data_IF_855528289156
#
_entry.id   IF_855528289156
#
_cell.length_a   1.000
_cell.length_b   1.000
_cell.length_c   1.000
_cell.angle_alpha   90.00
_cell.angle_beta   90.00
_cell.angle_gamma   90.00
#
_symmetry.space_group_name_H-M   'P 1'
#
loop_
_entity.id
_entity.type
_entity.pdbx_description
1 polymer ?
2 polymer ?
3 non-polymer ?
#
# COMPACT_ATOMS: atom_id res chain seq x y z
N UNK A 2 -6.04 23.94 -32.59
CA UNK A 2 -6.72 24.07 -31.27
C UNK A 2 -6.40 22.85 -30.41
N UNK A 3 -5.18 22.83 -29.88
CA UNK A 3 -4.71 21.76 -28.99
C UNK A 3 -5.15 22.07 -27.57
N UNK A 4 -5.93 21.17 -26.97
CA UNK A 4 -6.46 21.38 -25.61
C UNK A 4 -5.91 20.36 -24.63
N UNK A 5 -5.70 20.81 -23.39
CA UNK A 5 -5.30 19.94 -22.28
C UNK A 5 -6.49 19.69 -21.38
N UNK A 6 -6.87 18.42 -21.23
CA UNK A 6 -7.99 18.07 -20.37
C UNK A 6 -7.56 17.92 -18.92
N UNK A 7 -8.14 18.74 -18.06
CA UNK A 7 -7.98 18.60 -16.61
C UNK A 7 -9.30 18.10 -16.02
N UNK A 8 -9.22 17.02 -15.24
CA UNK A 8 -10.39 16.41 -14.62
C UNK A 8 -10.11 16.28 -13.14
N UNK A 9 -10.82 17.08 -12.36
CA UNK A 9 -10.57 17.15 -10.94
C UNK A 9 -11.90 16.96 -10.24
N UNK A 10 -11.85 16.77 -8.93
CA UNK A 10 -12.99 16.95 -8.06
C UNK A 10 -13.86 18.15 -8.46
N UNK A 11 -13.24 19.29 -8.82
CA UNK A 11 -14.00 20.51 -9.10
C UNK A 11 -14.84 20.45 -10.39
N UNK A 12 -14.46 19.57 -11.31
CA UNK A 12 -15.15 19.43 -12.59
C UNK A 12 -14.21 19.21 -13.75
N UNK A 13 -14.70 19.51 -14.95
CA UNK A 13 -13.92 19.35 -16.18
C UNK A 13 -13.47 20.70 -16.69
N UNK A 14 -12.15 20.91 -16.76
CA UNK A 14 -11.58 22.16 -17.27
C UNK A 14 -10.76 21.97 -18.54
N UNK A 15 -10.99 22.84 -19.52
CA UNK A 15 -10.21 22.87 -20.74
C UNK A 15 -9.15 23.96 -20.67
N UNK A 16 -7.91 23.58 -20.94
CA UNK A 16 -6.80 24.53 -20.94
C UNK A 16 -6.13 24.57 -22.30
N UNK A 17 -5.54 25.73 -22.61
CA UNK A 17 -4.63 25.83 -23.75
C UNK A 17 -3.21 25.50 -23.30
N UNK A 18 -2.28 25.44 -24.24
CA UNK A 18 -0.90 25.06 -23.96
C UNK A 18 -0.15 26.01 -23.03
N UNK A 19 -0.64 27.24 -22.86
CA UNK A 19 -0.04 28.20 -21.94
C UNK A 19 -0.73 28.29 -20.58
N UNK A 20 -1.65 27.36 -20.31
CA UNK A 20 -2.33 27.26 -19.02
C UNK A 20 -3.47 28.24 -18.79
N UNK A 21 -4.11 28.68 -19.88
CA UNK A 21 -5.29 29.55 -19.83
C UNK A 21 -6.56 28.70 -19.98
N UNK A 22 -7.58 29.01 -19.18
CA UNK A 22 -8.85 28.31 -19.28
C UNK A 22 -9.62 28.74 -20.54
N UNK A 23 -9.98 27.75 -21.36
CA UNK A 23 -10.77 27.98 -22.58
C UNK A 23 -12.27 27.88 -22.26
N UNK A 24 -12.65 26.82 -21.57
CA UNK A 24 -14.03 26.59 -21.13
C UNK A 24 -14.02 25.57 -19.98
N UNK A 25 -15.13 25.51 -19.24
CA UNK A 25 -15.22 24.62 -18.08
C UNK A 25 -16.66 24.17 -17.82
N UNK A 26 -16.80 22.96 -17.28
CA UNK A 26 -18.08 22.53 -16.72
C UNK A 26 -17.84 21.99 -15.31
N UNK A 27 -18.42 22.68 -14.33
CA UNK A 27 -18.26 22.38 -12.91
C UNK A 27 -19.08 21.16 -12.50
N UNK A 28 -18.47 20.31 -11.68
CA UNK A 28 -19.17 19.21 -11.03
C UNK A 28 -20.30 19.70 -10.11
N UNK A 29 -21.36 18.88 -9.94
CA UNK A 29 -22.32 19.21 -8.88
C UNK A 29 -21.70 18.92 -7.53
N UNK A 30 -22.07 19.69 -6.51
CA UNK A 30 -21.52 19.50 -5.17
C UNK A 30 -22.16 18.33 -4.44
N UNK A 31 -22.09 17.16 -5.06
CA UNK A 31 -22.72 15.95 -4.52
C UNK A 31 -21.68 14.86 -4.27
N UNK A 32 -21.53 14.48 -3.00
CA UNK A 32 -20.53 13.50 -2.59
C UNK A 32 -20.59 12.20 -3.39
N UNK A 33 -21.81 11.65 -3.51
CA UNK A 33 -22.04 10.40 -4.21
C UNK A 33 -21.62 10.45 -5.68
N UNK A 34 -22.09 11.46 -6.39
CA UNK A 34 -21.75 11.63 -7.82
C UNK A 34 -20.25 11.76 -8.06
N UNK A 35 -19.59 12.63 -7.30
CA UNK A 35 -18.16 12.86 -7.49
C UNK A 35 -17.35 11.61 -7.14
N UNK A 36 -17.70 10.97 -6.01
CA UNK A 36 -17.08 9.71 -5.60
C UNK A 36 -17.12 8.63 -6.68
N UNK A 37 -18.32 8.34 -7.18
CA UNK A 37 -18.47 7.31 -8.20
C UNK A 37 -17.89 7.72 -9.55
N UNK A 38 -17.91 9.02 -9.85
CA UNK A 38 -17.27 9.52 -11.06
C UNK A 38 -15.75 9.39 -11.06
N UNK A 39 -15.14 9.56 -9.89
CA UNK A 39 -13.71 9.36 -9.71
C UNK A 39 -13.29 7.90 -9.82
N UNK A 40 -14.19 7.00 -9.44
CA UNK A 40 -13.92 5.56 -9.47
C UNK A 40 -13.80 5.04 -10.89
N UNK A 41 -14.71 5.47 -11.76
CA UNK A 41 -14.73 5.06 -13.16
C UNK A 41 -13.59 5.71 -13.94
N UNK A 42 -13.19 6.90 -13.49
CA UNK A 42 -12.09 7.63 -14.10
C UNK A 42 -10.73 6.99 -13.81
N UNK A 43 -10.66 6.16 -12.77
CA UNK A 43 -9.47 5.36 -12.48
C UNK A 43 -9.30 4.27 -13.54
N UNK A 44 -10.43 3.76 -14.02
CA UNK A 44 -10.47 2.79 -15.10
C UNK A 44 -10.30 3.47 -16.45
N UNK A 45 -10.58 4.77 -16.52
CA UNK A 45 -10.39 5.55 -17.73
C UNK A 45 -11.69 6.00 -18.36
N UNK A 46 -12.77 5.97 -17.60
CA UNK A 46 -14.06 6.49 -18.06
C UNK A 46 -14.15 8.01 -17.79
N UNK A 47 -14.37 8.81 -18.86
CA UNK A 47 -14.43 10.27 -18.71
C UNK A 47 -15.59 10.71 -17.85
N UNK A 48 -15.42 11.83 -17.16
CA UNK A 48 -16.49 12.46 -16.40
C UNK A 48 -17.65 12.75 -17.33
N UNK A 49 -18.87 12.67 -16.84
CA UNK A 49 -20.03 13.11 -17.62
C UNK A 49 -19.92 14.61 -17.90
N UNK A 50 -19.19 15.32 -17.05
CA UNK A 50 -18.85 16.74 -17.25
C UNK A 50 -17.85 16.93 -18.39
N UNK A 51 -17.00 15.92 -18.59
CA UNK A 51 -16.01 15.93 -19.66
C UNK A 51 -16.68 15.77 -21.03
N UNK A 52 -17.63 14.85 -21.10
CA UNK A 52 -18.39 14.56 -22.31
C UNK A 52 -19.11 15.83 -22.80
N UNK A 53 -19.71 16.57 -21.88
CA UNK A 53 -20.39 17.84 -22.22
C UNK A 53 -19.41 18.92 -22.65
N UNK A 54 -18.26 18.95 -21.99
CA UNK A 54 -17.24 19.97 -22.25
C UNK A 54 -16.62 19.76 -23.63
N UNK A 55 -16.31 18.51 -23.96
CA UNK A 55 -15.70 18.18 -25.24
C UNK A 55 -16.66 18.32 -26.41
N UNK A 56 -17.91 18.66 -26.11
CA UNK A 56 -18.92 18.93 -27.14
C UNK A 56 -18.94 20.41 -27.51
N UNK A 57 -19.20 21.28 -26.53
CA UNK A 57 -19.23 22.74 -26.76
C UNK A 57 -17.86 23.37 -27.00
N UNK A 58 -16.80 22.61 -26.78
CA UNK A 58 -15.46 23.03 -27.21
C UNK A 58 -15.12 22.32 -28.51
N UNK A 59 -14.97 20.99 -28.46
CA UNK A 59 -14.62 20.17 -29.63
C UNK A 59 -13.33 20.63 -30.32
N UNK A 60 -12.17 20.30 -29.71
CA UNK A 60 -10.87 20.81 -30.17
C UNK A 60 -10.23 19.91 -31.23
N UNK A 61 -9.16 20.41 -31.85
CA UNK A 61 -8.46 19.61 -32.85
C UNK A 61 -7.81 18.42 -32.16
N UNK A 62 -7.04 18.67 -31.11
CA UNK A 62 -6.44 17.58 -30.35
C UNK A 62 -6.62 17.81 -28.86
N UNK A 63 -7.00 16.74 -28.15
CA UNK A 63 -7.08 16.79 -26.68
C UNK A 63 -5.92 15.99 -26.11
N UNK A 64 -5.24 16.57 -25.12
CA UNK A 64 -4.27 15.81 -24.35
C UNK A 64 -4.77 15.56 -22.92
N UNK A 65 -4.51 14.35 -22.45
CA UNK A 65 -5.11 13.83 -21.23
C UNK A 65 -4.05 13.39 -20.21
N UNK A 66 -4.47 13.28 -18.95
CA UNK A 66 -3.61 12.95 -17.82
C UNK A 66 -3.50 11.41 -17.56
N UNK A 67 -4.51 10.65 -17.99
CA UNK A 67 -4.54 9.19 -17.76
C UNK A 67 -4.70 8.41 -19.06
N UNK A 68 -3.70 7.59 -19.38
CA UNK A 68 -3.61 6.90 -20.67
C UNK A 68 -4.64 5.77 -20.91
N UNK A 69 -5.45 5.47 -19.91
CA UNK A 69 -6.58 4.56 -20.09
C UNK A 69 -7.81 5.28 -20.67
N UNK A 70 -7.80 6.61 -20.57
CA UNK A 70 -8.84 7.45 -21.15
C UNK A 70 -8.66 7.65 -22.65
N UNK A 71 -7.42 7.48 -23.13
CA UNK A 71 -7.07 7.66 -24.54
C UNK A 71 -7.99 6.86 -25.48
N UNK A 72 -8.01 5.50 -25.35
CA UNK A 72 -8.85 4.72 -26.26
C UNK A 72 -10.36 4.91 -26.05
N UNK A 73 -10.76 5.22 -24.82
CA UNK A 73 -12.16 5.54 -24.53
C UNK A 73 -12.66 6.80 -25.27
N UNK A 74 -11.81 7.83 -25.36
CA UNK A 74 -12.13 9.06 -26.07
C UNK A 74 -11.91 8.97 -27.57
N UNK A 75 -11.07 8.02 -27.99
CA UNK A 75 -10.88 7.73 -29.41
C UNK A 75 -12.01 6.87 -29.97
N UNK A 76 -13.02 6.61 -29.14
CA UNK A 76 -14.25 5.95 -29.57
C UNK A 76 -15.33 7.00 -29.81
N UNK A 77 -15.12 8.19 -29.26
CA UNK A 77 -16.04 9.32 -29.43
C UNK A 77 -15.66 10.22 -30.61
N UNK A 78 -14.56 9.89 -31.29
CA UNK A 78 -14.08 10.67 -32.42
C UNK A 78 -13.28 11.91 -32.06
N UNK A 79 -12.37 11.78 -31.10
CA UNK A 79 -11.40 12.83 -30.81
C UNK A 79 -9.98 12.38 -31.10
N UNK A 80 -9.15 13.32 -31.56
CA UNK A 80 -7.73 13.09 -31.66
C UNK A 80 -7.14 13.25 -30.24
N UNK A 81 -6.66 12.15 -29.67
CA UNK A 81 -6.32 12.07 -28.25
C UNK A 81 -4.89 11.59 -27.99
N UNK A 82 -4.13 12.37 -27.22
CA UNK A 82 -2.81 11.94 -26.80
C UNK A 82 -2.59 12.05 -25.29
N UNK A 83 -1.51 11.42 -24.83
CA UNK A 83 -1.21 11.33 -23.41
C UNK A 83 0.07 12.10 -23.08
N UNK A 84 -0.04 13.01 -22.13
CA UNK A 84 1.12 13.65 -21.52
C UNK A 84 1.07 13.45 -20.00
N UNK A 85 2.03 12.67 -19.47
CA UNK A 85 2.02 12.21 -18.09
C UNK A 85 1.89 13.36 -17.08
N UNK A 86 2.96 14.15 -16.93
CA UNK A 86 3.02 15.17 -15.89
C UNK A 86 3.29 16.54 -16.51
N UNK A 87 2.33 17.01 -17.30
CA UNK A 87 2.50 18.22 -18.10
C UNK A 87 2.54 19.49 -17.25
N UNK A 88 3.27 20.49 -17.73
CA UNK A 88 3.33 21.83 -17.15
C UNK A 88 1.96 22.41 -16.87
N UNK A 89 1.04 22.25 -17.83
CA UNK A 89 -0.33 22.77 -17.73
C UNK A 89 -1.13 22.17 -16.56
N UNK A 90 -0.96 20.87 -16.32
CA UNK A 90 -1.68 20.25 -15.22
C UNK A 90 -1.07 20.67 -13.87
N UNK A 91 0.25 20.82 -13.85
CA UNK A 91 0.91 21.41 -12.70
C UNK A 91 0.38 22.84 -12.44
N UNK A 92 0.26 23.65 -13.50
CA UNK A 92 -0.27 25.01 -13.42
C UNK A 92 -1.71 25.05 -12.88
N UNK A 93 -2.49 24.04 -13.23
CA UNK A 93 -3.79 23.88 -12.63
C UNK A 93 -3.71 23.62 -11.12
N UNK A 94 -2.81 22.75 -10.69
CA UNK A 94 -2.73 22.41 -9.26
C UNK A 94 -2.12 23.52 -8.39
N UNK A 95 -1.26 24.34 -8.99
CA UNK A 95 -0.65 25.48 -8.29
C UNK A 95 -1.70 26.53 -7.92
N UNK A 96 -2.79 26.55 -8.68
CA UNK A 96 -3.82 27.57 -8.51
C UNK A 96 -5.09 27.09 -7.80
N UNK A 97 -4.98 25.94 -7.12
CA UNK A 97 -6.13 25.10 -6.82
C UNK A 97 -7.06 25.47 -5.64
N UNK A 98 -6.60 26.27 -4.68
CA UNK A 98 -7.79 26.70 -3.96
C UNK A 98 -8.58 27.67 -4.85
N UNK A 99 -7.91 28.74 -5.30
CA UNK A 99 -8.51 29.84 -6.08
C UNK A 99 -9.46 29.48 -7.25
N UNK A 100 -9.08 28.53 -8.10
CA UNK A 100 -9.89 28.26 -9.28
C UNK A 100 -11.20 27.53 -8.98
N UNK A 101 -11.24 26.79 -7.87
CA UNK A 101 -12.48 26.22 -7.37
C UNK A 101 -13.52 27.33 -7.18
N UNK A 102 -13.05 28.50 -6.75
CA UNK A 102 -13.87 29.70 -6.60
C UNK A 102 -14.21 30.33 -7.95
N UNK A 103 -13.20 30.51 -8.79
CA UNK A 103 -13.32 31.10 -10.14
C UNK A 103 -14.34 30.41 -11.04
N UNK A 104 -14.36 29.08 -11.02
CA UNK A 104 -15.34 28.30 -11.79
C UNK A 104 -16.61 27.99 -10.98
N UNK A 105 -16.71 28.58 -9.78
CA UNK A 105 -17.94 28.57 -8.95
C UNK A 105 -18.29 27.22 -8.28
N UNK A 106 -17.32 26.34 -8.14
CA UNK A 106 -17.52 25.08 -7.39
C UNK A 106 -17.63 25.35 -5.89
N UNK A 107 -16.83 26.29 -5.41
CA UNK A 107 -16.84 26.66 -4.01
C UNK A 107 -17.05 28.16 -3.90
N UNK A 108 -17.78 28.59 -2.88
CA UNK A 108 -17.99 30.02 -2.61
C UNK A 108 -16.76 30.70 -1.99
N UNK A 109 -15.95 29.94 -1.26
CA UNK A 109 -14.68 30.42 -0.69
C UNK A 109 -13.71 29.24 -0.43
N UNK A 110 -12.55 29.52 0.16
CA UNK A 110 -11.58 28.47 0.51
C UNK A 110 -12.08 27.53 1.61
N UNK A 111 -12.64 28.10 2.67
CA UNK A 111 -13.04 27.31 3.84
C UNK A 111 -13.99 26.20 3.45
N UNK A 112 -14.88 26.47 2.49
CA UNK A 112 -15.87 25.49 2.10
C UNK A 112 -15.39 24.55 1.01
N UNK A 113 -14.43 25.00 0.19
CA UNK A 113 -13.75 24.09 -0.72
C UNK A 113 -13.12 22.96 0.06
N UNK A 114 -12.31 23.31 1.06
CA UNK A 114 -11.60 22.33 1.88
C UNK A 114 -12.49 21.53 2.82
N UNK A 115 -13.61 22.13 3.27
CA UNK A 115 -14.62 21.39 4.02
C UNK A 115 -15.23 20.32 3.13
N UNK A 116 -15.51 20.68 1.88
CA UNK A 116 -16.02 19.69 0.95
C UNK A 116 -14.96 18.67 0.54
N UNK A 117 -13.72 19.12 0.32
CA UNK A 117 -12.63 18.23 -0.05
C UNK A 117 -12.46 17.17 1.03
N UNK A 118 -12.50 17.59 2.29
CA UNK A 118 -12.38 16.68 3.41
C UNK A 118 -13.52 15.68 3.53
N UNK A 119 -14.77 16.11 3.33
CA UNK A 119 -15.93 15.21 3.34
C UNK A 119 -15.75 14.17 2.23
N UNK A 120 -15.28 14.65 1.09
CA UNK A 120 -15.10 13.86 -0.12
C UNK A 120 -14.10 12.71 0.05
N UNK A 121 -12.90 13.03 0.52
CA UNK A 121 -11.84 12.06 0.74
C UNK A 121 -12.24 10.98 1.74
N UNK A 122 -13.04 11.34 2.75
CA UNK A 122 -13.57 10.32 3.66
C UNK A 122 -14.55 9.35 2.98
N UNK A 123 -15.47 9.86 2.16
CA UNK A 123 -16.37 8.98 1.38
C UNK A 123 -15.61 8.09 0.38
N UNK A 124 -14.82 8.72 -0.47
CA UNK A 124 -14.01 8.05 -1.48
C UNK A 124 -13.18 6.88 -0.94
N UNK A 125 -12.46 7.10 0.16
CA UNK A 125 -11.68 5.99 0.74
C UNK A 125 -12.52 4.91 1.45
N UNK A 126 -13.62 5.31 2.09
CA UNK A 126 -14.59 4.35 2.65
C UNK A 126 -15.16 3.43 1.56
N UNK A 127 -15.49 4.03 0.41
CA UNK A 127 -15.97 3.29 -0.75
C UNK A 127 -14.92 2.26 -1.21
N UNK A 128 -13.71 2.74 -1.45
CA UNK A 128 -12.58 1.89 -1.84
C UNK A 128 -12.18 0.86 -0.78
N UNK A 129 -12.46 1.15 0.49
CA UNK A 129 -12.25 0.17 1.56
C UNK A 129 -13.20 -1.01 1.41
N UNK A 130 -14.49 -0.71 1.35
CA UNK A 130 -15.51 -1.73 1.20
C UNK A 130 -15.18 -2.65 0.05
N UNK A 131 -14.89 -2.05 -1.11
CA UNK A 131 -14.68 -2.83 -2.31
C UNK A 131 -13.36 -3.61 -2.28
N UNK A 132 -12.36 -3.12 -1.55
CA UNK A 132 -11.12 -3.86 -1.36
C UNK A 132 -11.34 -5.04 -0.41
N UNK A 133 -12.22 -4.84 0.58
CA UNK A 133 -12.59 -5.88 1.51
C UNK A 133 -13.47 -6.93 0.83
N UNK A 134 -14.37 -6.48 -0.04
CA UNK A 134 -15.21 -7.41 -0.81
C UNK A 134 -14.40 -8.30 -1.74
N UNK A 135 -13.47 -7.72 -2.49
CA UNK A 135 -12.58 -8.48 -3.35
C UNK A 135 -11.67 -9.45 -2.59
N UNK A 136 -11.07 -8.97 -1.50
CA UNK A 136 -10.17 -9.78 -0.70
C UNK A 136 -10.86 -11.07 -0.27
N UNK A 137 -12.07 -10.97 0.28
CA UNK A 137 -12.67 -12.18 0.74
C UNK A 137 -13.51 -12.93 -0.31
N UNK A 138 -13.74 -12.33 -1.47
CA UNK A 138 -14.11 -13.13 -2.64
C UNK A 138 -12.97 -14.11 -2.96
N UNK A 139 -11.73 -13.61 -2.88
CA UNK A 139 -10.54 -14.42 -3.16
C UNK A 139 -10.33 -15.47 -2.08
N UNK A 140 -10.75 -15.17 -0.86
CA UNK A 140 -10.52 -16.08 0.25
C UNK A 140 -11.48 -17.27 0.26
N UNK A 141 -12.77 -17.06 -0.05
CA UNK A 141 -13.71 -18.18 -0.22
C UNK A 141 -13.28 -19.14 -1.34
N UNK A 142 -12.68 -18.60 -2.39
CA UNK A 142 -12.15 -19.43 -3.47
C UNK A 142 -11.04 -20.33 -2.95
N UNK A 143 -10.12 -19.76 -2.18
CA UNK A 143 -9.09 -20.52 -1.52
C UNK A 143 -9.67 -21.57 -0.59
N UNK A 144 -10.76 -21.22 0.11
CA UNK A 144 -11.41 -22.16 1.03
C UNK A 144 -12.00 -23.32 0.23
N UNK A 145 -12.66 -23.00 -0.88
CA UNK A 145 -13.39 -24.00 -1.65
C UNK A 145 -12.43 -24.91 -2.41
N UNK A 146 -11.32 -24.34 -2.86
CA UNK A 146 -10.25 -25.12 -3.47
C UNK A 146 -9.68 -26.13 -2.46
N UNK A 147 -9.57 -25.73 -1.19
CA UNK A 147 -9.12 -26.69 -0.16
C UNK A 147 -10.10 -27.84 0.00
N UNK A 148 -11.40 -27.54 -0.05
CA UNK A 148 -12.42 -28.57 -0.04
C UNK A 148 -12.29 -29.51 -1.25
N UNK A 149 -12.06 -28.91 -2.42
CA UNK A 149 -11.85 -29.65 -3.66
C UNK A 149 -10.65 -30.56 -3.59
N UNK A 150 -9.58 -30.06 -2.98
CA UNK A 150 -8.36 -30.83 -2.75
C UNK A 150 -8.58 -31.96 -1.72
N UNK A 151 -9.31 -31.68 -0.65
CA UNK A 151 -9.65 -32.71 0.33
C UNK A 151 -10.34 -33.88 -0.35
N UNK A 152 -11.45 -33.55 -1.01
CA UNK A 152 -12.25 -34.52 -1.76
C UNK A 152 -11.39 -35.34 -2.74
N UNK A 153 -10.50 -34.65 -3.47
CA UNK A 153 -9.60 -35.27 -4.42
C UNK A 153 -8.59 -36.21 -3.74
N UNK A 154 -8.07 -35.80 -2.59
CA UNK A 154 -7.13 -36.63 -1.82
C UNK A 154 -7.82 -37.93 -1.47
N UNK A 155 -9.05 -37.87 -0.96
CA UNK A 155 -9.76 -39.09 -0.62
C UNK A 155 -9.99 -39.97 -1.83
N UNK A 156 -10.27 -39.34 -2.96
CA UNK A 156 -10.55 -40.06 -4.20
C UNK A 156 -9.30 -40.81 -4.66
N UNK A 157 -8.20 -40.10 -4.86
CA UNK A 157 -6.97 -40.69 -5.39
C UNK A 157 -6.38 -41.70 -4.44
N UNK A 158 -6.56 -41.45 -3.15
CA UNK A 158 -5.90 -42.29 -2.18
C UNK A 158 -6.67 -43.59 -2.00
N UNK A 159 -7.98 -43.55 -2.22
CA UNK A 159 -8.77 -44.78 -2.29
C UNK A 159 -8.48 -45.60 -3.56
N UNK A 160 -8.06 -44.92 -4.63
CA UNK A 160 -7.62 -45.57 -5.87
C UNK A 160 -6.26 -46.25 -5.70
N UNK A 161 -5.33 -45.53 -5.07
CA UNK A 161 -4.01 -46.03 -4.76
C UNK A 161 -4.07 -47.28 -3.86
N UNK A 162 -4.87 -47.20 -2.80
CA UNK A 162 -5.07 -48.32 -1.85
C UNK A 162 -5.59 -49.60 -2.52
N UNK A 163 -6.56 -49.47 -3.40
CA UNK A 163 -7.05 -50.60 -4.17
C UNK A 163 -6.02 -51.11 -5.17
N UNK A 164 -5.31 -50.18 -5.81
CA UNK A 164 -4.37 -50.49 -6.88
C UNK A 164 -3.15 -51.15 -6.28
N UNK A 165 -2.55 -50.50 -5.28
CA UNK A 165 -1.37 -51.02 -4.62
C UNK A 165 -1.61 -52.31 -3.87
N UNK A 166 -2.86 -52.55 -3.48
CA UNK A 166 -3.21 -53.74 -2.71
C UNK A 166 -3.00 -55.04 -3.47
N UNK A 167 -2.88 -54.94 -4.80
CA UNK A 167 -2.64 -56.09 -5.66
C UNK A 167 -1.26 -56.67 -5.31
N UNK A 168 -0.37 -55.80 -4.89
CA UNK A 168 1.02 -56.11 -4.54
C UNK A 168 1.19 -56.36 -3.05
N UNK A 169 0.59 -55.52 -2.24
CA UNK A 169 0.79 -55.54 -0.79
C UNK A 169 -0.55 -55.17 -0.16
N UNK A 170 -1.53 -56.10 -0.16
CA UNK A 170 -2.86 -55.79 0.40
C UNK A 170 -2.88 -55.53 1.91
N UNK A 171 -1.95 -56.13 2.65
CA UNK A 171 -1.87 -56.00 4.11
C UNK A 171 -1.68 -54.56 4.62
N UNK A 172 -1.09 -53.70 3.81
CA UNK A 172 -0.66 -52.37 4.26
C UNK A 172 -1.82 -51.39 4.49
N UNK A 173 -2.88 -51.54 3.70
CA UNK A 173 -4.03 -50.66 3.70
C UNK A 173 -4.65 -50.42 5.09
N UNK A 174 -4.81 -51.49 5.87
CA UNK A 174 -5.34 -51.38 7.23
C UNK A 174 -4.26 -51.01 8.25
N UNK A 175 -3.00 -51.14 7.86
CA UNK A 175 -1.87 -50.77 8.72
C UNK A 175 -1.51 -49.28 8.65
N UNK A 176 -1.90 -48.60 7.58
CA UNK A 176 -1.70 -47.15 7.47
C UNK A 176 -2.99 -46.38 7.25
N UNK A 177 -3.55 -45.88 8.35
CA UNK A 177 -4.72 -45.02 8.33
C UNK A 177 -4.55 -43.73 7.49
N UNK A 178 -3.42 -43.03 7.70
CA UNK A 178 -3.19 -41.70 7.12
C UNK A 178 -2.84 -41.76 5.63
N UNK A 179 -3.54 -40.97 4.83
CA UNK A 179 -3.38 -41.01 3.39
C UNK A 179 -2.00 -40.55 2.94
N UNK A 180 -1.46 -39.56 3.66
CA UNK A 180 -0.15 -39.00 3.35
C UNK A 180 0.97 -40.01 3.63
N UNK A 181 0.88 -40.72 4.75
CA UNK A 181 1.85 -41.75 5.12
C UNK A 181 1.84 -42.91 4.12
N UNK A 182 0.64 -43.34 3.73
CA UNK A 182 0.47 -44.39 2.76
C UNK A 182 1.09 -44.00 1.40
N UNK A 183 0.64 -42.89 0.83
CA UNK A 183 1.26 -42.33 -0.38
C UNK A 183 2.80 -42.23 -0.30
N UNK A 184 3.31 -41.80 0.85
CA UNK A 184 4.77 -41.73 1.09
C UNK A 184 5.49 -43.08 0.95
N UNK A 185 4.87 -44.15 1.45
CA UNK A 185 5.49 -45.47 1.38
C UNK A 185 5.54 -45.96 -0.07
N UNK A 186 4.45 -45.77 -0.81
CA UNK A 186 4.42 -46.17 -2.22
C UNK A 186 5.43 -45.35 -3.02
N UNK A 187 5.36 -44.03 -2.87
CA UNK A 187 6.25 -43.11 -3.55
C UNK A 187 7.71 -43.39 -3.25
N UNK A 188 8.03 -43.55 -1.97
CA UNK A 188 9.42 -43.67 -1.53
C UNK A 188 10.07 -45.01 -1.83
N UNK A 189 9.36 -46.10 -1.51
CA UNK A 189 9.98 -47.44 -1.47
C UNK A 189 9.49 -48.45 -2.51
N UNK A 190 8.31 -48.20 -3.07
CA UNK A 190 7.73 -49.05 -4.12
C UNK A 190 7.45 -50.47 -3.68
N UNK A 191 8.33 -51.38 -4.11
CA UNK A 191 8.34 -52.79 -3.69
C UNK A 191 8.24 -52.92 -2.19
N UNK A 192 7.30 -53.74 -1.73
CA UNK A 192 7.23 -54.11 -0.33
C UNK A 192 8.53 -54.80 0.13
N UNK A 193 9.33 -55.28 -0.83
CA UNK A 193 10.62 -55.91 -0.57
C UNK A 193 11.76 -54.94 -0.24
N UNK A 194 11.56 -53.66 -0.54
CA UNK A 194 12.54 -52.64 -0.18
C UNK A 194 12.40 -52.14 1.25
N UNK A 195 11.25 -52.39 1.87
CA UNK A 195 11.00 -51.90 3.22
C UNK A 195 11.96 -52.49 4.25
N UNK A 196 12.68 -51.60 4.92
CA UNK A 196 13.63 -51.99 5.97
C UNK A 196 13.26 -51.25 7.25
N UNK A 197 13.85 -51.66 8.37
CA UNK A 197 13.70 -50.96 9.62
C UNK A 197 14.13 -49.50 9.41
N UNK A 198 15.32 -49.34 8.83
CA UNK A 198 15.99 -48.05 8.71
C UNK A 198 15.21 -47.04 7.87
N UNK A 199 14.51 -47.51 6.83
CA UNK A 199 13.76 -46.61 5.97
C UNK A 199 12.42 -46.19 6.57
N UNK A 200 11.77 -47.07 7.32
CA UNK A 200 10.50 -46.74 7.96
C UNK A 200 10.65 -45.75 9.11
N UNK A 201 11.85 -45.64 9.66
CA UNK A 201 12.14 -44.64 10.68
C UNK A 201 12.10 -43.22 10.10
N UNK A 202 12.43 -43.08 8.82
CA UNK A 202 12.33 -41.80 8.10
C UNK A 202 10.91 -41.22 8.10
N UNK A 203 9.95 -42.03 8.54
CA UNK A 203 8.56 -41.57 8.62
C UNK A 203 8.13 -41.45 10.09
N UNK A 204 9.07 -41.76 10.98
CA UNK A 204 8.84 -41.65 12.41
C UNK A 204 8.01 -42.74 13.08
N UNK A 205 7.90 -43.92 12.47
CA UNK A 205 7.22 -45.03 13.14
C UNK A 205 8.11 -45.63 14.21
N UNK A 206 7.51 -46.00 15.33
CA UNK A 206 8.24 -46.69 16.40
C UNK A 206 8.28 -48.20 16.19
N UNK A 207 8.90 -48.90 17.14
CA UNK A 207 9.17 -50.32 17.02
C UNK A 207 7.97 -51.19 16.63
N UNK A 208 6.83 -50.98 17.28
CA UNK A 208 5.63 -51.79 17.08
C UNK A 208 5.04 -51.65 15.67
N UNK A 209 4.88 -50.41 15.22
CA UNK A 209 4.40 -50.13 13.86
C UNK A 209 5.33 -50.77 12.82
N UNK A 210 6.63 -50.50 12.92
CA UNK A 210 7.64 -51.02 11.99
C UNK A 210 7.64 -52.55 11.89
N UNK A 211 7.79 -53.22 13.03
CA UNK A 211 7.82 -54.68 13.02
C UNK A 211 6.50 -55.33 12.53
N UNK A 212 5.36 -54.69 12.78
CA UNK A 212 4.11 -55.12 12.16
C UNK A 212 4.13 -55.03 10.63
N UNK A 213 4.57 -53.88 10.10
CA UNK A 213 4.66 -53.65 8.65
C UNK A 213 5.67 -54.56 7.95
N UNK A 214 6.86 -54.69 8.54
CA UNK A 214 7.89 -55.60 8.02
C UNK A 214 7.43 -57.06 8.01
N UNK A 215 6.66 -57.42 9.05
CA UNK A 215 6.10 -58.77 9.19
C UNK A 215 5.11 -59.04 8.06
N UNK A 216 4.25 -58.06 7.78
CA UNK A 216 3.23 -58.15 6.75
C UNK A 216 3.82 -58.32 5.35
N UNK A 217 4.93 -57.62 5.07
CA UNK A 217 5.64 -57.70 3.79
C UNK A 217 6.31 -59.06 3.57
N UNK A 218 6.84 -59.63 4.66
CA UNK A 218 7.48 -60.94 4.65
C UNK A 218 6.45 -62.05 4.35
N UNK A 219 5.32 -62.01 5.04
CA UNK A 219 4.28 -63.03 4.94
C UNK A 219 3.18 -62.65 3.93
N UNK A 220 3.44 -61.60 3.15
CA UNK A 220 2.43 -61.00 2.27
C UNK A 220 1.82 -61.98 1.28
N UNK A 221 0.56 -61.73 0.97
CA UNK A 221 -0.21 -62.56 0.03
C UNK A 221 -0.19 -61.98 -1.39
N UNK A 222 0.22 -60.72 -1.53
CA UNK A 222 0.15 -60.02 -2.81
C UNK A 222 0.97 -60.60 -3.96
N UNK A 223 0.75 -60.05 -5.16
CA UNK A 223 1.45 -60.47 -6.38
C UNK A 223 2.77 -59.72 -6.63
N UNK A 224 3.69 -60.36 -7.35
CA UNK A 224 4.90 -59.70 -7.85
C UNK A 224 4.55 -58.72 -8.95
N UNK A 225 5.28 -57.62 -9.01
CA UNK A 225 4.97 -56.54 -9.90
C UNK A 225 6.23 -56.02 -10.59
N UNK A 226 6.10 -55.45 -11.77
CA UNK A 226 7.27 -54.94 -12.48
C UNK A 226 7.49 -53.47 -12.22
N UNK A 227 8.65 -52.96 -12.60
CA UNK A 227 8.99 -51.55 -12.38
C UNK A 227 8.07 -50.57 -13.13
N UNK A 228 7.57 -50.98 -14.29
CA UNK A 228 6.52 -50.22 -14.98
C UNK A 228 5.20 -50.16 -14.21
N UNK A 229 4.77 -51.29 -13.65
CA UNK A 229 3.58 -51.32 -12.79
C UNK A 229 3.67 -50.35 -11.58
N UNK A 230 4.73 -50.49 -10.77
CA UNK A 230 4.98 -49.56 -9.65
C UNK A 230 5.02 -48.12 -10.13
N UNK A 231 5.69 -47.91 -11.25
CA UNK A 231 5.89 -46.58 -11.80
C UNK A 231 4.57 -45.84 -12.01
N UNK A 232 3.62 -46.52 -12.66
CA UNK A 232 2.29 -45.98 -12.90
C UNK A 232 1.55 -45.68 -11.59
N UNK A 233 1.62 -46.60 -10.62
CA UNK A 233 1.04 -46.37 -9.29
C UNK A 233 1.66 -45.13 -8.65
N UNK A 234 2.97 -44.95 -8.83
CA UNK A 234 3.68 -43.80 -8.25
C UNK A 234 3.24 -42.45 -8.85
N UNK A 235 2.68 -42.46 -10.04
CA UNK A 235 2.13 -41.22 -10.56
C UNK A 235 0.96 -40.75 -9.69
N UNK A 236 0.14 -41.68 -9.21
CA UNK A 236 -0.97 -41.36 -8.30
C UNK A 236 -0.44 -40.97 -6.91
N UNK A 237 0.48 -41.77 -6.38
CA UNK A 237 1.11 -41.51 -5.08
C UNK A 237 1.75 -40.13 -4.99
N UNK A 238 2.50 -39.72 -6.01
CA UNK A 238 3.16 -38.41 -6.01
C UNK A 238 2.19 -37.25 -6.14
N UNK A 239 1.11 -37.46 -6.90
CA UNK A 239 0.05 -36.49 -7.03
C UNK A 239 -0.59 -36.23 -5.67
N UNK A 240 -0.79 -37.28 -4.87
CA UNK A 240 -1.36 -37.14 -3.52
C UNK A 240 -0.44 -36.31 -2.67
N UNK A 241 0.84 -36.65 -2.66
CA UNK A 241 1.83 -35.82 -1.97
C UNK A 241 1.79 -34.35 -2.45
N UNK A 242 1.76 -34.12 -3.77
CA UNK A 242 1.70 -32.74 -4.31
C UNK A 242 0.50 -31.96 -3.74
N UNK A 243 -0.65 -32.62 -3.69
CA UNK A 243 -1.88 -32.03 -3.17
C UNK A 243 -1.83 -31.70 -1.68
N UNK A 244 -1.21 -32.56 -0.86
CA UNK A 244 -1.00 -32.21 0.55
C UNK A 244 -0.19 -30.93 0.64
N UNK A 245 0.83 -30.86 -0.21
CA UNK A 245 1.69 -29.71 -0.26
C UNK A 245 0.92 -28.45 -0.65
N UNK A 246 0.10 -28.60 -1.69
CA UNK A 246 -0.71 -27.51 -2.21
C UNK A 246 -1.74 -27.06 -1.19
N UNK A 247 -2.29 -28.00 -0.45
CA UNK A 247 -3.24 -27.66 0.61
C UNK A 247 -2.59 -26.81 1.70
N UNK A 248 -1.39 -27.19 2.14
CA UNK A 248 -0.69 -26.44 3.18
C UNK A 248 -0.38 -25.00 2.75
N UNK A 249 0.11 -24.82 1.51
CA UNK A 249 0.40 -23.50 0.95
C UNK A 249 -0.82 -22.60 0.80
N UNK A 250 -1.98 -23.20 0.57
CA UNK A 250 -3.23 -22.46 0.47
C UNK A 250 -3.68 -22.00 1.84
N UNK A 251 -3.41 -22.82 2.86
CA UNK A 251 -3.73 -22.45 4.23
C UNK A 251 -2.88 -21.30 4.73
N UNK A 252 -1.62 -21.24 4.30
CA UNK A 252 -0.78 -20.08 4.60
C UNK A 252 -1.33 -18.85 3.91
N UNK A 253 -1.61 -18.94 2.60
CA UNK A 253 -2.26 -17.85 1.87
C UNK A 253 -3.53 -17.35 2.55
N UNK A 254 -4.40 -18.29 2.93
CA UNK A 254 -5.70 -17.99 3.56
C UNK A 254 -5.54 -17.24 4.87
N UNK A 255 -4.60 -17.66 5.71
CA UNK A 255 -4.36 -16.96 6.99
C UNK A 255 -3.87 -15.53 6.77
N UNK A 256 -2.75 -15.39 6.06
CA UNK A 256 -2.18 -14.07 5.74
C UNK A 256 -3.17 -13.07 5.17
N UNK A 257 -4.18 -13.56 4.45
CA UNK A 257 -5.16 -12.71 3.76
C UNK A 257 -6.43 -12.45 4.58
N UNK A 258 -6.92 -13.49 5.27
CA UNK A 258 -8.06 -13.33 6.19
C UNK A 258 -7.62 -12.45 7.36
N UNK A 259 -6.33 -12.49 7.66
CA UNK A 259 -5.68 -11.65 8.69
C UNK A 259 -6.05 -10.16 8.58
N UNK B 5 8.41 20.06 35.40
CA UNK B 5 7.83 20.04 34.03
C UNK B 5 7.89 21.45 33.42
N UNK B 6 8.25 21.50 32.13
CA UNK B 6 8.38 22.75 31.34
C UNK B 6 8.33 22.37 29.86
N UNK B 7 7.88 23.32 29.03
CA UNK B 7 7.82 23.13 27.57
C UNK B 7 8.49 24.31 26.83
N UNK B 8 9.35 23.98 25.88
CA UNK B 8 10.24 24.94 25.24
C UNK B 8 10.16 24.89 23.71
N UNK B 9 10.14 26.07 23.09
CA UNK B 9 10.24 26.20 21.64
C UNK B 9 11.62 25.73 21.20
N UNK B 10 11.67 24.91 20.14
CA UNK B 10 12.93 24.44 19.58
C UNK B 10 13.46 25.42 18.53
N UNK B 11 14.31 24.94 17.63
CA UNK B 11 14.77 25.74 16.49
C UNK B 11 13.66 25.88 15.46
N UNK B 12 12.80 24.86 15.43
CA UNK B 12 11.80 24.68 14.38
C UNK B 12 10.40 25.13 14.81
N UNK B 13 9.73 25.85 13.92
CA UNK B 13 8.36 26.32 14.13
C UNK B 13 7.45 25.17 14.57
N UNK B 14 6.60 25.45 15.55
CA UNK B 14 5.65 24.50 16.14
C UNK B 14 6.19 23.16 16.67
N UNK B 15 7.49 23.08 16.87
CA UNK B 15 8.07 21.92 17.52
C UNK B 15 8.70 22.33 18.86
N UNK B 16 8.31 21.61 19.90
CA UNK B 16 8.63 21.96 21.28
C UNK B 16 9.37 20.82 21.97
N UNK B 17 9.87 21.10 23.17
CA UNK B 17 10.54 20.11 24.03
C UNK B 17 9.97 20.15 25.44
N UNK B 18 9.71 18.98 26.00
CA UNK B 18 9.36 18.89 27.42
C UNK B 18 10.62 18.66 28.25
N UNK B 19 10.67 19.32 29.39
CA UNK B 19 11.64 19.02 30.44
C UNK B 19 10.87 18.24 31.50
N UNK B 20 11.45 17.16 32.00
CA UNK B 20 10.76 16.30 32.96
C UNK B 20 11.40 16.24 34.34
N UNK B 21 10.59 15.85 35.31
CA UNK B 21 10.98 15.58 36.70
C UNK B 21 12.15 14.61 36.87
N UNK B 22 12.28 13.68 35.93
CA UNK B 22 13.33 12.65 35.95
C UNK B 22 14.64 13.09 35.31
N UNK B 23 14.62 14.23 34.62
CA UNK B 23 15.82 14.78 33.98
C UNK B 23 16.00 14.44 32.50
N UNK B 24 14.91 14.09 31.82
CA UNK B 24 14.97 13.69 30.42
C UNK B 24 14.20 14.65 29.51
N UNK B 25 14.60 14.69 28.23
CA UNK B 25 13.94 15.53 27.24
C UNK B 25 13.13 14.68 26.27
N UNK B 26 11.94 15.16 25.94
CA UNK B 26 11.09 14.52 24.94
C UNK B 26 10.59 15.55 23.93
N UNK B 27 10.50 15.16 22.66
CA UNK B 27 9.94 16.02 21.63
C UNK B 27 8.42 16.08 21.78
N UNK B 28 7.81 17.03 21.09
CA UNK B 28 6.53 17.54 21.52
C UNK B 28 5.89 18.41 20.43
N UNK B 29 4.62 18.17 20.12
CA UNK B 29 3.82 19.08 19.25
C UNK B 29 2.57 19.59 19.95
N UNK B 30 2.15 20.82 19.61
CA UNK B 30 0.90 21.39 20.13
C UNK B 30 -0.29 20.63 19.56
N UNK B 31 -1.19 20.19 20.44
CA UNK B 31 -2.36 19.40 20.03
C UNK B 31 -3.40 20.24 19.27
N UNK B 32 -3.64 19.86 18.03
CA UNK B 32 -4.66 20.51 17.21
C UNK B 32 -6.06 20.13 17.68
N UNK B 33 -6.19 18.96 18.32
CA UNK B 33 -7.46 18.55 18.92
C UNK B 33 -7.33 18.22 20.42
N UNK B 34 -7.56 19.23 21.28
CA UNK B 34 -7.39 19.07 22.73
C UNK B 34 -8.16 17.87 23.29
N UNK B 35 -7.57 17.24 24.32
CA UNK B 35 -8.17 16.13 25.10
C UNK B 35 -8.24 14.77 24.39
N UNK B 36 -8.07 14.77 23.08
CA UNK B 36 -8.16 13.56 22.27
C UNK B 36 -6.81 12.94 21.94
N UNK B 37 -6.62 11.72 22.41
CA UNK B 37 -5.45 10.90 22.14
C UNK B 37 -5.42 10.44 20.68
N UNK B 38 -4.25 10.01 20.20
CA UNK B 38 -4.13 9.43 18.85
C UNK B 38 -3.67 7.96 18.87
N UNK B 39 -2.49 7.69 19.44
CA UNK B 39 -1.90 6.35 19.43
C UNK B 39 -1.34 5.89 20.79
N UNK B 40 -1.94 6.34 21.89
CA UNK B 40 -1.47 5.99 23.23
C UNK B 40 -0.48 6.96 23.84
N UNK B 41 0.01 7.89 23.03
CA UNK B 41 0.99 8.90 23.44
C UNK B 41 0.44 9.81 24.53
N UNK B 42 1.34 10.38 25.33
CA UNK B 42 0.90 11.16 26.49
C UNK B 42 0.54 12.62 26.17
N UNK B 43 -0.48 13.10 26.89
CA UNK B 43 -0.94 14.47 26.80
C UNK B 43 -0.36 15.27 27.97
N UNK B 44 0.29 16.39 27.65
CA UNK B 44 0.89 17.23 28.68
C UNK B 44 0.38 18.66 28.68
N UNK B 45 0.11 19.15 29.90
CA UNK B 45 -0.52 20.45 30.13
C UNK B 45 0.46 21.47 30.68
N UNK B 46 0.87 22.41 29.83
CA UNK B 46 1.72 23.49 30.30
C UNK B 46 1.12 24.85 29.93
N UNK B 47 0.92 25.67 30.95
CA UNK B 47 0.42 27.03 30.80
C UNK B 47 -0.81 27.15 29.88
N UNK B 48 -1.85 26.38 30.22
CA UNK B 48 -3.11 26.43 29.50
C UNK B 48 -3.16 25.72 28.16
N UNK B 49 -2.00 25.32 27.63
CA UNK B 49 -1.93 24.67 26.32
C UNK B 49 -1.62 23.17 26.43
N UNK B 50 -2.27 22.37 25.60
CA UNK B 50 -2.06 20.93 25.61
C UNK B 50 -1.14 20.46 24.50
N UNK B 51 -0.14 19.66 24.86
CA UNK B 51 0.85 19.16 23.89
C UNK B 51 0.83 17.64 23.82
N UNK B 52 1.02 17.11 22.62
CA UNK B 52 1.17 15.67 22.43
C UNK B 52 2.64 15.32 22.36
N UNK B 53 3.05 14.40 23.22
CA UNK B 53 4.39 13.83 23.18
C UNK B 53 4.66 13.19 21.83
N UNK B 54 5.89 13.32 21.34
CA UNK B 54 6.29 12.77 20.04
C UNK B 54 7.38 11.73 20.17
N UNK B 55 6.98 10.47 20.28
CA UNK B 55 7.91 9.37 20.49
C UNK B 55 8.84 9.08 19.29
N UNK B 56 10.12 9.38 19.46
CA UNK B 56 11.13 9.21 18.38
C UNK B 56 11.41 7.76 17.97
N UNK B 57 11.01 6.82 18.82
CA UNK B 57 11.14 5.38 18.54
C UNK B 57 10.07 4.87 17.60
N UNK B 58 8.93 5.56 17.57
CA UNK B 58 7.81 5.19 16.70
C UNK B 58 7.75 6.02 15.43
N UNK B 59 8.26 7.24 15.50
CA UNK B 59 8.19 8.16 14.37
C UNK B 59 9.58 8.48 13.83
N UNK B 60 9.76 8.18 12.53
CA UNK B 60 11.02 8.48 11.85
C UNK B 60 11.36 9.98 11.87
N UNK B 61 10.38 10.86 11.65
CA UNK B 61 10.64 12.30 11.59
C UNK B 61 11.18 12.88 12.92
N UNK B 62 10.52 12.55 14.02
CA UNK B 62 11.01 12.92 15.35
C UNK B 62 12.44 12.38 15.52
N UNK B 63 12.68 11.18 15.02
CA UNK B 63 14.00 10.61 14.99
C UNK B 63 15.01 11.55 14.36
N UNK B 64 14.70 12.03 13.16
CA UNK B 64 15.62 12.89 12.41
C UNK B 64 15.97 14.17 13.16
N UNK B 65 14.96 14.79 13.76
CA UNK B 65 15.13 16.02 14.52
C UNK B 65 16.21 15.87 15.60
N UNK B 66 16.15 14.78 16.35
CA UNK B 66 17.08 14.54 17.46
C UNK B 66 18.44 14.04 16.98
N UNK B 67 18.47 13.55 15.75
CA UNK B 67 19.72 13.17 15.09
C UNK B 67 20.31 14.36 14.35
N UNK B 68 19.67 15.51 14.50
CA UNK B 68 20.20 16.79 14.04
C UNK B 68 19.82 17.25 12.64
N UNK B 69 18.56 17.05 12.26
CA UNK B 69 18.06 17.67 11.04
C UNK B 69 18.20 19.18 11.18
N UNK B 70 19.01 19.79 10.31
CA UNK B 70 19.31 21.22 10.38
C UNK B 70 18.06 22.07 10.17
N UNK B 71 17.50 22.01 8.97
CA UNK B 71 16.28 22.74 8.67
C UNK B 71 15.18 21.76 8.41
N UNK B 72 14.01 22.03 9.00
CA UNK B 72 12.83 21.21 8.80
C UNK B 72 11.86 21.94 7.84
N UNK B 73 11.55 21.34 6.68
CA UNK B 73 10.66 22.00 5.71
C UNK B 73 9.18 21.96 6.12
N UNK B 74 8.85 21.21 7.17
CA UNK B 74 7.47 21.14 7.64
C UNK B 74 7.20 22.16 8.75
N UNK B 75 6.62 23.30 8.37
CA UNK B 75 6.29 24.40 9.27
C UNK B 75 4.78 24.79 9.18
N UNK B 76 4.39 25.92 9.76
CA UNK B 76 2.98 26.35 9.76
C UNK B 76 2.50 26.70 8.36
N UNK B 77 1.38 26.11 7.95
CA UNK B 77 0.76 26.39 6.65
C UNK B 77 1.30 25.53 5.51
N UNK B 78 2.19 24.60 5.83
CA UNK B 78 2.84 23.78 4.84
C UNK B 78 1.83 22.83 4.19
N UNK B 79 1.91 22.71 2.85
CA UNK B 79 1.15 21.69 2.13
C UNK B 79 2.03 20.47 1.88
N UNK B 80 1.60 19.30 2.35
CA UNK B 80 2.44 18.10 2.25
C UNK B 80 1.72 16.90 1.61
N UNK B 81 2.47 16.15 0.81
CA UNK B 81 2.01 14.87 0.29
C UNK B 81 2.81 13.82 1.05
N UNK B 82 2.11 12.99 1.79
CA UNK B 82 2.74 12.00 2.67
C UNK B 82 2.48 10.62 2.09
N UNK B 83 3.50 9.99 1.53
CA UNK B 83 3.35 8.64 1.00
C UNK B 83 3.80 7.59 2.03
N UNK B 84 2.89 6.68 2.34
CA UNK B 84 3.07 5.76 3.46
C UNK B 84 2.45 6.28 4.76
N UNK B 85 1.27 6.87 4.70
CA UNK B 85 0.63 7.45 5.89
C UNK B 85 0.44 6.46 7.06
N UNK B 86 0.35 5.16 6.76
CA UNK B 86 0.16 4.12 7.79
C UNK B 86 -1.05 4.40 8.68
N UNK B 87 -0.95 4.05 9.96
CA UNK B 87 -2.08 4.17 10.88
C UNK B 87 -2.32 5.60 11.39
N UNK B 88 -1.34 6.48 11.13
CA UNK B 88 -1.46 7.91 11.42
C UNK B 88 -0.53 8.49 12.47
N UNK B 89 0.37 7.67 13.03
CA UNK B 89 1.35 8.14 14.03
C UNK B 89 2.02 9.47 13.68
N UNK B 90 2.77 9.51 12.57
CA UNK B 90 3.53 10.71 12.26
C UNK B 90 2.82 11.86 11.49
N UNK B 91 1.83 11.57 10.63
CA UNK B 91 1.09 12.66 9.98
C UNK B 91 0.31 13.42 11.04
N UNK B 92 -0.14 12.72 12.08
CA UNK B 92 -0.89 13.39 13.14
C UNK B 92 -0.04 14.53 13.72
N UNK B 93 1.26 14.30 13.84
CA UNK B 93 2.18 15.32 14.27
C UNK B 93 2.43 16.39 13.21
N UNK B 94 2.52 16.03 11.92
CA UNK B 94 2.63 17.06 10.89
C UNK B 94 1.37 17.94 10.85
N UNK B 95 0.21 17.33 11.05
CA UNK B 95 -1.06 18.03 11.17
C UNK B 95 -1.04 19.05 12.34
N UNK B 96 -0.33 18.74 13.43
CA UNK B 96 -0.14 19.66 14.55
C UNK B 96 0.73 20.84 14.12
N UNK B 97 1.87 20.55 13.51
CA UNK B 97 2.79 21.56 12.99
C UNK B 97 2.18 22.44 11.89
N UNK B 98 1.67 21.79 10.85
CA UNK B 98 0.96 22.37 9.73
C UNK B 98 -0.10 23.38 10.17
N UNK B 99 -0.75 23.06 11.28
CA UNK B 99 -1.93 23.79 11.79
C UNK B 99 -3.05 23.77 10.74
N UNK B 100 -4.12 24.53 10.96
CA UNK B 100 -5.31 24.38 10.12
C UNK B 100 -5.13 24.88 8.69
N UNK B 101 -4.36 25.94 8.47
CA UNK B 101 -4.20 26.44 7.10
C UNK B 101 -3.27 25.64 6.20
N UNK B 102 -2.47 24.76 6.79
CA UNK B 102 -1.74 23.77 6.03
C UNK B 102 -2.61 22.56 5.75
N UNK B 103 -2.17 21.73 4.81
CA UNK B 103 -2.91 20.54 4.43
C UNK B 103 -1.96 19.37 4.24
N UNK B 104 -2.33 18.22 4.78
CA UNK B 104 -1.62 16.98 4.59
C UNK B 104 -2.46 15.97 3.80
N UNK B 105 -2.00 15.60 2.61
CA UNK B 105 -2.62 14.54 1.81
C UNK B 105 -1.91 13.22 2.13
N UNK B 106 -2.64 12.26 2.71
CA UNK B 106 -2.04 11.00 3.14
C UNK B 106 -2.39 9.81 2.27
N UNK B 107 -1.41 9.28 1.55
CA UNK B 107 -1.62 8.12 0.67
C UNK B 107 -1.17 6.84 1.36
N UNK B 108 -2.04 5.84 1.34
CA UNK B 108 -1.77 4.55 1.93
C UNK B 108 -2.44 3.43 1.12
N UNK B 109 -1.71 2.33 0.99
CA UNK B 109 -2.00 1.21 0.12
C UNK B 109 -2.78 0.14 0.87
N UNK B 110 -2.45 -0.07 2.14
CA UNK B 110 -2.94 -1.20 2.93
C UNK B 110 -4.27 -0.92 3.62
N UNK B 111 -5.32 -1.68 3.24
CA UNK B 111 -6.66 -1.62 3.85
C UNK B 111 -6.68 -1.65 5.39
N UNK B 112 -6.02 -2.64 6.00
CA UNK B 112 -6.00 -2.77 7.46
C UNK B 112 -5.51 -1.48 8.12
N UNK B 113 -4.40 -0.98 7.60
CA UNK B 113 -3.74 0.20 8.10
C UNK B 113 -4.57 1.47 7.87
N UNK B 114 -5.06 1.62 6.64
CA UNK B 114 -5.93 2.74 6.25
C UNK B 114 -7.15 2.88 7.16
N UNK B 115 -7.74 1.76 7.55
CA UNK B 115 -8.93 1.76 8.40
C UNK B 115 -8.72 2.58 9.67
N UNK B 116 -7.49 2.55 10.19
CA UNK B 116 -7.11 3.31 11.39
C UNK B 116 -6.75 4.75 11.06
N UNK B 117 -6.23 4.98 9.84
CA UNK B 117 -5.97 6.33 9.34
C UNK B 117 -7.25 7.16 9.18
N UNK B 118 -8.38 6.49 9.01
CA UNK B 118 -9.66 7.17 8.95
C UNK B 118 -10.01 7.81 10.29
N UNK B 119 -9.81 7.09 11.38
CA UNK B 119 -10.11 7.58 12.73
C UNK B 119 -9.37 8.88 13.03
N UNK B 120 -8.10 8.94 12.63
CA UNK B 120 -7.26 10.12 12.84
C UNK B 120 -7.77 11.31 12.01
N UNK B 121 -8.03 11.06 10.73
CA UNK B 121 -8.42 12.10 9.76
C UNK B 121 -9.83 12.64 9.97
N UNK B 122 -10.71 11.81 10.54
CA UNK B 122 -12.08 12.23 10.90
C UNK B 122 -12.05 13.41 11.87
N UNK B 123 -11.18 13.33 12.86
CA UNK B 123 -11.08 14.37 13.88
C UNK B 123 -10.14 15.51 13.49
N UNK B 124 -9.43 15.35 12.37
CA UNK B 124 -8.43 16.33 11.95
C UNK B 124 -8.71 16.89 10.56
N UNK B 125 -9.32 18.08 10.48
CA UNK B 125 -9.75 18.64 9.21
C UNK B 125 -8.67 18.95 8.18
N UNK B 126 -7.40 18.93 8.57
CA UNK B 126 -6.30 19.15 7.63
C UNK B 126 -5.63 17.88 7.12
N UNK B 127 -6.20 16.71 7.45
CA UNK B 127 -5.71 15.44 6.95
C UNK B 127 -6.70 14.88 5.94
N UNK B 128 -6.21 14.62 4.73
CA UNK B 128 -6.99 14.09 3.61
C UNK B 128 -6.47 12.69 3.25
N UNK B 129 -7.13 11.63 3.76
CA UNK B 129 -6.65 10.25 3.59
C UNK B 129 -7.07 9.64 2.26
N UNK B 130 -6.16 8.86 1.64
CA UNK B 130 -6.45 8.20 0.37
C UNK B 130 -5.94 6.77 0.32
N UNK B 131 -6.85 5.82 0.12
CA UNK B 131 -6.41 4.48 -0.24
C UNK B 131 -6.02 4.50 -1.71
N UNK B 132 -4.72 4.38 -1.96
CA UNK B 132 -4.17 4.36 -3.31
C UNK B 132 -2.74 3.86 -3.28
N UNK B 133 -2.30 3.29 -4.39
CA UNK B 133 -0.93 2.89 -4.60
C UNK B 133 -0.11 4.10 -5.06
N UNK B 134 0.98 4.36 -4.33
CA UNK B 134 1.87 5.49 -4.62
C UNK B 134 2.62 5.31 -5.94
N UNK B 135 2.58 4.11 -6.50
CA UNK B 135 3.11 3.86 -7.85
C UNK B 135 2.27 4.51 -8.92
N UNK B 136 0.99 4.78 -8.62
CA UNK B 136 0.08 5.37 -9.60
C UNK B 136 -0.50 6.71 -9.13
N UNK B 137 0.33 7.78 -9.17
CA UNK B 137 -0.12 9.12 -8.84
C UNK B 137 -1.29 9.63 -9.69
N UNK B 138 -1.53 9.00 -10.84
CA UNK B 138 -2.68 9.33 -11.68
C UNK B 138 -4.01 8.94 -11.03
N UNK B 139 -3.95 8.10 -10.00
CA UNK B 139 -5.15 7.62 -9.30
C UNK B 139 -5.55 8.47 -8.08
N UNK B 140 -4.81 9.54 -7.80
CA UNK B 140 -5.25 10.53 -6.80
C UNK B 140 -5.02 11.98 -7.26
N UNK B 141 -4.48 12.11 -8.46
CA UNK B 141 -4.30 13.37 -9.18
C UNK B 141 -5.58 14.21 -9.27
N UNK B 142 -6.73 13.55 -9.30
CA UNK B 142 -8.00 14.24 -9.38
C UNK B 142 -8.48 14.80 -8.04
N UNK B 143 -7.68 14.62 -6.99
CA UNK B 143 -8.07 15.00 -5.62
C UNK B 143 -7.07 15.93 -4.95
N UNK B 144 -5.78 15.59 -5.04
CA UNK B 144 -4.75 16.40 -4.41
C UNK B 144 -4.53 17.75 -5.11
N UNK B 145 -3.32 18.28 -4.97
CA UNK B 145 -3.03 19.67 -5.22
C UNK B 145 -1.51 19.67 -5.21
N UNK B 146 -0.88 20.71 -5.73
CA UNK B 146 0.56 20.80 -5.61
C UNK B 146 1.03 21.13 -4.20
N UNK B 147 2.17 20.58 -3.82
CA UNK B 147 2.60 20.66 -2.44
C UNK B 147 4.00 21.27 -2.26
N UNK B 148 4.26 21.77 -1.05
CA UNK B 148 5.55 22.32 -0.67
C UNK B 148 6.54 21.23 -0.31
N UNK B 149 6.02 20.10 0.17
CA UNK B 149 6.84 19.00 0.72
C UNK B 149 6.32 17.60 0.36
N UNK B 150 7.20 16.76 -0.19
CA UNK B 150 6.89 15.34 -0.43
C UNK B 150 7.54 14.48 0.66
N UNK B 151 6.73 13.97 1.59
CA UNK B 151 7.25 13.00 2.55
C UNK B 151 7.04 11.59 2.03
N UNK B 152 8.06 10.77 2.07
CA UNK B 152 7.95 9.42 1.51
C UNK B 152 8.56 8.36 2.43
N UNK B 153 7.70 7.46 2.92
CA UNK B 153 8.13 6.35 3.74
C UNK B 153 7.37 5.05 3.35
N UNK B 154 7.90 4.38 2.34
CA UNK B 154 7.42 3.03 1.96
C UNK B 154 8.53 2.01 2.13
N UNK B 155 8.15 0.78 2.42
CA UNK B 155 9.11 -0.32 2.45
C UNK B 155 9.13 -0.97 1.06
N UNK B 156 9.63 -0.23 0.07
CA UNK B 156 9.75 -0.73 -1.31
C UNK B 156 11.20 -0.68 -1.80
N UNK B 157 11.63 -1.70 -2.56
CA UNK B 157 12.99 -1.71 -3.13
C UNK B 157 13.29 -0.51 -4.05
N UNK B 158 12.23 0.08 -4.60
CA UNK B 158 12.36 1.17 -5.57
C UNK B 158 11.65 2.44 -5.08
N UNK B 159 11.99 2.88 -3.86
CA UNK B 159 11.33 4.02 -3.25
C UNK B 159 11.65 5.33 -3.96
N UNK B 160 12.85 5.39 -4.53
CA UNK B 160 13.40 6.64 -5.02
C UNK B 160 12.73 7.14 -6.29
N UNK B 161 12.73 6.32 -7.33
CA UNK B 161 12.04 6.70 -8.57
C UNK B 161 10.55 6.93 -8.34
N UNK B 162 9.93 6.12 -7.47
CA UNK B 162 8.54 6.32 -7.07
C UNK B 162 8.35 7.72 -6.49
N UNK B 163 9.29 8.11 -5.62
CA UNK B 163 9.31 9.45 -5.06
C UNK B 163 9.49 10.48 -6.17
N UNK B 164 10.41 10.20 -7.09
CA UNK B 164 10.70 11.10 -8.21
C UNK B 164 9.49 11.28 -9.14
N UNK B 165 8.83 10.16 -9.46
CA UNK B 165 7.64 10.18 -10.28
C UNK B 165 6.56 11.07 -9.64
N UNK B 166 6.35 10.91 -8.34
CA UNK B 166 5.42 11.75 -7.60
C UNK B 166 5.81 13.23 -7.58
N UNK B 167 7.10 13.48 -7.38
CA UNK B 167 7.63 14.83 -7.39
C UNK B 167 7.25 15.59 -8.66
N UNK B 168 7.49 15.00 -9.83
CA UNK B 168 7.19 15.71 -11.07
C UNK B 168 5.70 15.97 -11.32
N UNK B 169 4.82 15.21 -10.66
CA UNK B 169 3.39 15.49 -10.65
C UNK B 169 3.06 16.63 -9.69
N UNK B 170 3.55 16.54 -8.45
CA UNK B 170 2.98 17.29 -7.32
C UNK B 170 3.84 18.35 -6.64
N UNK B 171 5.16 18.17 -6.65
CA UNK B 171 6.05 19.02 -5.87
C UNK B 171 6.26 20.34 -6.58
N UNK B 172 6.02 21.44 -5.87
CA UNK B 172 6.38 22.76 -6.38
C UNK B 172 7.88 22.83 -6.65
N UNK B 173 8.25 23.55 -7.71
CA UNK B 173 9.65 23.90 -7.96
C UNK B 173 10.16 24.59 -6.71
N UNK B 174 11.36 24.21 -6.26
CA UNK B 174 11.96 24.70 -5.02
C UNK B 174 11.22 24.25 -3.76
N UNK B 175 10.48 23.16 -3.90
CA UNK B 175 9.90 22.45 -2.77
C UNK B 175 10.92 21.44 -2.29
N UNK B 176 10.57 20.69 -1.24
CA UNK B 176 11.51 19.78 -0.59
C UNK B 176 10.93 18.39 -0.42
N UNK B 177 11.80 17.39 -0.38
CA UNK B 177 11.36 16.01 -0.21
C UNK B 177 12.16 15.30 0.87
N UNK B 178 11.46 14.58 1.73
CA UNK B 178 12.05 13.72 2.74
C UNK B 178 11.79 12.29 2.33
N UNK B 179 12.87 11.52 2.19
CA UNK B 179 12.77 10.15 1.70
C UNK B 179 13.42 9.22 2.70
N UNK B 180 12.69 8.16 3.07
CA UNK B 180 13.18 7.13 4.00
C UNK B 180 13.73 5.92 3.26
N UNK B 181 15.06 5.75 3.35
CA UNK B 181 15.84 4.75 2.61
C UNK B 181 16.20 3.55 3.49
N UNK B 182 16.50 2.41 2.87
CA UNK B 182 17.04 1.25 3.57
C UNK B 182 18.54 1.42 3.78
N UNK B 190 30.61 5.31 7.88
CA UNK B 190 31.06 5.59 9.23
C UNK B 190 32.09 6.72 9.28
N UNK B 191 33.03 6.71 8.34
CA UNK B 191 34.05 7.76 8.19
C UNK B 191 33.86 8.58 6.90
N UNK B 192 33.23 8.00 5.85
CA UNK B 192 32.84 8.82 4.69
C UNK B 192 31.62 9.67 4.97
N UNK B 193 31.28 10.58 4.05
CA UNK B 193 30.13 11.49 4.23
C UNK B 193 28.80 11.01 3.65
N UNK B 194 28.82 10.70 2.36
CA UNK B 194 27.63 10.26 1.59
C UNK B 194 28.07 9.60 0.27
N UNK B 195 29.25 9.00 0.32
CA UNK B 195 29.67 7.97 -0.62
C UNK B 195 28.79 6.75 -0.32
N UNK B 196 28.51 6.55 0.97
CA UNK B 196 27.71 5.43 1.48
C UNK B 196 26.44 5.25 0.64
N UNK B 197 25.77 6.36 0.37
CA UNK B 197 24.49 6.34 -0.34
C UNK B 197 24.52 6.92 -1.76
N UNK B 198 25.63 6.71 -2.50
CA UNK B 198 25.76 7.29 -3.85
C UNK B 198 24.69 6.83 -4.83
N UNK B 199 24.26 5.58 -4.72
CA UNK B 199 23.26 5.03 -5.62
C UNK B 199 22.00 5.91 -5.64
N UNK B 200 21.48 6.19 -4.46
CA UNK B 200 20.28 7.04 -4.32
C UNK B 200 20.61 8.54 -4.40
N UNK B 201 21.73 8.94 -3.79
CA UNK B 201 22.29 10.29 -3.90
C UNK B 201 22.33 10.75 -5.36
N UNK B 202 22.92 9.94 -6.23
CA UNK B 202 23.08 10.25 -7.66
C UNK B 202 21.75 10.27 -8.41
N UNK B 203 20.96 9.23 -8.20
CA UNK B 203 19.70 9.05 -8.92
C UNK B 203 18.79 10.25 -8.74
N UNK B 204 18.82 10.87 -7.56
CA UNK B 204 18.11 12.11 -7.33
C UNK B 204 18.75 13.24 -8.11
N UNK B 205 20.09 13.33 -8.04
CA UNK B 205 20.85 14.40 -8.68
C UNK B 205 20.55 14.64 -10.15
N UNK B 206 20.14 13.59 -10.86
CA UNK B 206 19.68 13.73 -12.24
C UNK B 206 18.56 14.79 -12.40
N UNK B 207 18.06 15.30 -11.27
CA UNK B 207 17.05 16.38 -11.22
C UNK B 207 16.83 17.05 -9.84
N UNK B 208 17.36 16.44 -8.77
CA UNK B 208 17.22 16.96 -7.40
C UNK B 208 18.53 17.50 -6.80
N UNK B 209 18.47 17.96 -5.55
CA UNK B 209 19.61 18.56 -4.87
C UNK B 209 19.64 18.17 -3.39
N UNK B 210 20.53 17.24 -3.03
CA UNK B 210 20.69 16.80 -1.64
C UNK B 210 21.13 17.93 -0.70
N UNK B 211 20.50 17.99 0.47
CA UNK B 211 20.86 18.97 1.50
C UNK B 211 21.41 18.24 2.73
N UNK B 212 20.89 17.05 3.01
CA UNK B 212 21.23 16.27 4.20
C UNK B 212 20.79 14.83 4.14
N UNK B 213 21.69 13.95 4.57
CA UNK B 213 21.38 12.53 4.78
C UNK B 213 21.59 12.20 6.25
N UNK B 214 20.55 11.69 6.90
CA UNK B 214 20.57 11.44 8.33
C UNK B 214 20.41 9.98 8.66
N UNK B 215 21.39 9.43 9.39
CA UNK B 215 21.29 8.09 9.95
C UNK B 215 20.38 8.14 11.18
N UNK B 216 19.49 7.16 11.31
CA UNK B 216 18.43 7.22 12.32
C UNK B 216 18.70 6.42 13.58
N UNK B 217 19.92 5.90 13.71
CA UNK B 217 20.33 5.13 14.89
C UNK B 217 20.51 6.06 16.09
N UNK B 218 20.18 5.59 17.33
CA UNK B 218 19.61 4.27 17.68
C UNK B 218 18.08 4.25 17.75
N UNK B 219 17.43 5.32 17.26
CA UNK B 219 15.93 5.54 17.18
C UNK B 219 15.29 4.56 16.20
N UNK B 220 15.88 4.54 14.88
CA UNK B 220 15.57 3.46 13.95
C UNK B 220 16.86 2.90 13.36
N UNK B 221 17.08 1.60 13.56
CA UNK B 221 18.32 0.93 13.17
C UNK B 221 18.20 0.14 11.85
N UNK B 222 17.40 0.66 10.91
CA UNK B 222 17.20 0.02 9.61
C UNK B 222 17.13 1.04 8.48
N UNK B 223 16.80 2.29 8.82
CA UNK B 223 16.50 3.31 7.83
C UNK B 223 17.31 4.60 8.00
N UNK B 224 17.48 5.33 6.89
CA UNK B 224 18.08 6.68 6.88
C UNK B 224 17.15 7.66 6.16
N UNK B 225 17.38 8.97 6.34
CA UNK B 225 16.55 9.99 5.70
C UNK B 225 17.33 10.95 4.80
N UNK B 226 16.77 11.20 3.62
CA UNK B 226 17.34 12.15 2.68
C UNK B 226 16.45 13.39 2.55
N UNK B 227 17.01 14.56 2.88
CA UNK B 227 16.35 15.82 2.62
C UNK B 227 16.88 16.38 1.31
N UNK B 228 15.98 16.72 0.39
CA UNK B 228 16.38 17.19 -0.93
C UNK B 228 15.66 18.47 -1.37
N UNK B 229 16.04 18.97 -2.54
CA UNK B 229 15.46 20.19 -3.10
C UNK B 229 15.22 19.95 -4.58
N UNK B 230 13.98 20.13 -5.02
CA UNK B 230 13.61 19.98 -6.41
C UNK B 230 13.95 21.27 -7.15
N UNK B 231 14.79 21.15 -8.18
CA UNK B 231 15.34 22.30 -8.90
C UNK B 231 14.32 22.94 -9.85
#
# INVERSE_FOLDING_TARGET
>A
MVKIYLIEHVIGAVAYDENGNIVDYITNPRDLGKITEELLNNEKGIPFSATVELLKKVNPQEVVVENEAEVPKLQALGYRVSYEPYSKVSRIFRESLPKVAIDIKFASNEEDYYNFLHELSLEYTRRKLRSAAQKRDLLAIQAVRAMDDIDKTINLFSERLREWYSIHFPELDKLIEDHEEYATIVSRFGDRGFLTIDSLKELGFNEQRINRILDAAKKSIGADISEDDLSAMRMIANTILDLYNIRRNLNNYLEGVMKEVAHHHHHH
>B
MAEVITVKQTNMENIYECEFNDGSFRLCTRNLVPNFNVYGERLIKYEGVEYREWNAFRSKLAGAILKGLKTNPIRKGTKVLYLGAASGTTISHVSDIIELNGKAYGVEFSPRVVRELLLVAQRRPNIFPLLADARFPQSYKSVVENVDVLYVDIAQPDQTDIAIYNAKFFLKVNGDMLLVIKARSIDVTKDPKEIYKTEVEKLENSNFETIQIINLDPYDKDHAIVLSKYKG
#
